data_IF_430798925301
#
_entry.id   IF_430798925301
#
_cell.length_a   1.000
_cell.length_b   1.000
_cell.length_c   1.000
_cell.angle_alpha   90.00
_cell.angle_beta   90.00
_cell.angle_gamma   90.00
#
_symmetry.space_group_name_H-M   'P 1'
#
loop_
_entity.id
_entity.type
_entity.pdbx_description
1 polymer ?
#
# COMPACT_ATOMS: atom_id res chain seq x y z
N UNK A 1 -26.06 19.57 8.68
CA UNK A 1 -26.48 19.28 7.45
C UNK A 1 -24.70 17.71 7.68
N UNK A 2 -25.23 16.72 7.45
CA UNK A 2 -23.89 15.79 7.43
C UNK A 2 -23.44 15.66 6.29
N UNK A 3 -22.05 15.81 6.14
CA UNK A 3 -21.45 15.29 4.91
C UNK A 3 -21.30 14.08 4.59
N UNK A 4 -22.39 13.46 3.88
CA UNK A 4 -22.11 12.30 3.12
C UNK A 4 -21.02 11.86 2.27
N UNK A 5 -19.72 11.47 3.25
CA UNK A 5 -18.39 10.25 2.53
C UNK A 5 -19.04 9.13 1.91
N UNK A 6 -19.08 9.73 0.41
CA UNK A 6 -19.45 8.62 -0.45
C UNK A 6 -18.51 7.37 -0.14
N UNK A 7 -18.62 6.62 0.05
CA UNK A 7 -17.71 5.31 0.09
C UNK A 7 -17.51 5.05 -1.37
N UNK A 8 -15.65 5.30 -1.79
CA UNK A 8 -15.50 5.04 -2.79
C UNK A 8 -15.58 3.38 -3.53
N UNK A 9 -16.19 3.21 -4.43
CA UNK A 9 -16.56 2.45 -5.12
C UNK A 9 -15.60 1.16 -5.36
N UNK A 10 -15.76 0.12 -4.64
CA UNK A 10 -14.67 -1.02 -4.85
C UNK A 10 -14.64 -2.03 -6.12
N UNK A 11 -15.41 -1.33 -7.07
CA UNK A 11 -15.48 -1.49 -8.57
C UNK A 11 -14.62 -0.43 -9.52
N UNK A 12 -14.12 -1.57 -10.70
CA UNK A 12 -13.37 -0.80 -10.99
C UNK A 12 -14.05 -0.14 -12.53
N UNK A 13 -13.73 1.20 -13.01
CA UNK A 13 -13.83 1.99 -14.22
C UNK A 13 -14.17 0.53 -15.33
N UNK A 14 -15.78 1.15 -16.01
CA UNK A 14 -16.08 -0.17 -16.76
C UNK A 14 -15.60 -0.79 -17.65
N UNK A 15 -14.74 0.70 -18.08
CA UNK A 15 -13.39 0.73 -19.58
C UNK A 15 -11.86 0.21 -19.05
N UNK A 16 -11.76 -0.34 -18.28
CA UNK A 16 -10.69 -1.16 -18.02
C UNK A 16 -10.40 -2.68 -18.59
N UNK A 17 -9.22 -2.71 -19.72
CA UNK A 17 -9.35 -4.11 -20.10
C UNK A 17 -9.81 -5.06 -19.50
N UNK A 18 -10.08 -5.93 -19.89
CA UNK A 18 -10.76 -6.90 -19.24
C UNK A 18 -9.87 -8.49 -18.45
N UNK A 19 -8.55 -8.16 -18.69
CA UNK A 19 -7.30 -8.18 -17.78
C UNK A 19 -6.67 -7.78 -16.85
N UNK A 20 -6.99 -6.48 -16.66
CA UNK A 20 -6.73 -5.57 -15.36
C UNK A 20 -8.21 -5.70 -14.48
N UNK A 21 -9.15 -6.02 -15.13
CA UNK A 21 -10.37 -5.95 -14.09
C UNK A 21 -10.13 -7.07 -13.43
N UNK A 22 -9.85 -8.33 -13.54
CA UNK A 22 -10.02 -9.61 -13.18
C UNK A 22 -8.31 -9.29 -11.86
N UNK A 23 -7.61 -8.79 -12.22
CA UNK A 23 -6.76 -8.44 -10.96
C UNK A 23 -6.66 -7.84 -9.73
N UNK A 24 -8.32 -7.09 -9.44
CA UNK A 24 -8.60 -6.53 -8.15
C UNK A 24 -8.93 -7.55 -7.06
N UNK A 25 -9.05 -8.94 -7.81
CA UNK A 25 -9.45 -10.00 -7.04
C UNK A 25 -8.24 -11.07 -6.69
N UNK A 26 -7.36 -11.07 -6.26
CA UNK A 26 -6.32 -11.70 -6.66
C UNK A 26 -6.01 -12.46 -5.35
N UNK A 27 -7.00 -12.85 -4.43
CA UNK A 27 -7.24 -13.96 -3.64
C UNK A 27 -7.10 -15.58 -4.92
N UNK A 28 -7.55 -15.63 -5.95
CA UNK A 28 -7.36 -16.57 -7.03
C UNK A 28 -6.24 -16.73 -7.65
N UNK A 29 -5.31 -15.98 -7.95
CA UNK A 29 -4.49 -16.25 -9.02
C UNK A 29 -3.27 -17.05 -8.40
N UNK A 30 -3.67 -18.70 -8.48
CA UNK A 30 -2.27 -19.45 -7.97
C UNK A 30 -1.05 -18.78 -8.77
N UNK A 31 0.22 -19.08 -8.06
CA UNK A 31 0.96 -18.60 -9.09
C UNK A 31 1.42 -20.12 -10.20
N UNK A 32 1.21 -19.75 -11.40
CA UNK A 32 2.11 -20.63 -12.15
C UNK A 32 3.35 -20.49 -12.10
N UNK A 33 4.26 -21.98 -12.00
CA UNK A 33 5.91 -21.43 -12.41
C UNK A 33 6.00 -21.34 -13.50
N UNK A 34 6.94 -20.89 -13.72
CA UNK A 34 7.06 -19.98 -15.41
C UNK A 34 7.75 -21.41 -16.19
N UNK A 35 6.33 -21.91 -17.19
CA UNK A 35 6.76 -22.93 -18.00
C UNK A 35 7.38 -22.13 -19.23
N UNK A 36 8.42 -22.42 -19.88
CA UNK A 36 8.89 -21.67 -20.86
C UNK A 36 7.78 -21.61 -21.64
N UNK A 37 7.36 -20.03 -21.98
CA UNK A 37 6.46 -19.89 -23.49
C UNK A 37 7.64 -20.21 -24.86
N UNK A 38 7.26 -20.85 -25.70
CA UNK A 38 7.86 -20.06 -26.95
C UNK A 38 8.01 -19.20 -27.73
N UNK A 39 9.07 -18.28 -28.02
CA UNK A 39 9.58 -16.75 -28.61
C UNK A 39 8.92 -17.08 -29.45
N UNK A 40 8.22 -16.18 -29.55
CA UNK A 40 7.25 -15.98 -31.68
C UNK A 40 5.81 -15.25 -31.23
N UNK A 41 5.76 -13.37 -31.02
CA UNK A 41 4.94 -12.93 -31.34
C UNK A 41 4.64 -11.74 -31.13
N UNK A 42 5.23 -10.85 -32.02
CA UNK A 42 4.93 -9.42 -31.88
C UNK A 42 3.62 -8.95 -30.64
N UNK A 43 3.13 -9.07 -29.73
CA UNK A 43 2.77 -7.93 -28.52
C UNK A 43 3.85 -7.40 -27.85
N UNK A 44 3.84 -5.98 -28.23
CA UNK A 44 4.94 -5.33 -27.10
C UNK A 44 3.86 -4.74 -26.14
N UNK A 45 3.52 -5.82 -25.38
CA UNK A 45 2.71 -5.44 -24.19
C UNK A 45 3.73 -4.41 -23.30
N UNK A 46 2.52 -3.58 -22.99
CA UNK A 46 3.12 -2.50 -21.96
C UNK A 46 4.25 -3.14 -20.62
N UNK A 47 5.18 -2.20 -20.66
CA UNK A 47 6.40 -2.60 -19.98
C UNK A 47 6.33 -1.96 -18.84
N UNK A 48 6.51 -2.37 -17.57
CA UNK A 48 6.69 -1.46 -16.37
C UNK A 48 8.08 -1.68 -16.35
N UNK A 49 8.29 -0.32 -15.13
CA UNK A 49 9.76 0.15 -14.94
C UNK A 49 9.95 -0.04 -13.53
N UNK A 50 9.18 0.31 -12.79
CA UNK A 50 8.96 0.33 -10.98
C UNK A 50 8.00 -0.60 -10.23
N UNK A 51 7.92 -1.30 -9.32
CA UNK A 51 7.34 -1.95 -8.32
C UNK A 51 7.95 -0.74 -6.79
N UNK A 52 6.62 -0.42 -6.59
CA UNK A 52 6.68 0.06 -5.12
C UNK A 52 5.57 -0.34 -4.33
N UNK A 53 6.40 -0.97 -2.76
CA UNK A 53 5.83 -1.58 -1.89
C UNK A 53 5.70 -0.41 -0.36
N UNK A 54 4.22 -0.81 -0.07
CA UNK A 54 4.13 0.24 1.13
C UNK A 54 3.30 -0.57 2.31
N UNK A 55 3.67 -0.67 3.41
CA UNK A 55 3.35 -1.39 4.08
C UNK A 55 2.32 -0.82 5.27
N UNK A 56 1.06 -1.68 5.08
CA UNK A 56 -0.24 -0.54 5.39
C UNK A 56 -0.19 -0.65 7.20
N UNK A 57 -0.24 0.80 7.47
CA UNK A 57 -0.13 1.00 9.15
C UNK A 57 0.68 0.56 9.79
N UNK A 58 1.67 0.54 9.29
CA UNK A 58 3.25 -0.33 9.43
C UNK A 58 3.44 -0.79 10.98
N UNK A 59 3.66 0.59 11.96
CA UNK A 59 3.45 0.35 13.36
C UNK A 59 2.48 -0.47 13.98
N UNK A 60 1.48 0.00 13.97
CA UNK A 60 0.03 -0.71 14.17
C UNK A 60 0.18 -2.19 13.93
N UNK A 61 0.60 -2.48 12.95
CA UNK A 61 0.74 -3.90 12.24
C UNK A 61 1.27 -4.55 13.03
N UNK A 62 3.04 -4.21 13.23
CA UNK A 62 3.79 -4.39 13.65
C UNK A 62 3.72 -4.90 15.69
N UNK A 63 2.95 -3.76 15.50
CA UNK A 63 2.19 -4.23 17.16
C UNK A 63 1.40 -5.46 17.64
N UNK A 64 0.39 -5.50 16.46
CA UNK A 64 -0.66 -6.63 16.45
C UNK A 64 0.03 -7.86 15.76
N UNK A 65 1.45 -7.56 15.26
CA UNK A 65 2.30 -9.02 14.77
C UNK A 65 3.20 -9.54 16.23
N UNK A 66 3.37 -8.82 16.82
CA UNK A 66 4.57 -8.99 18.22
C UNK A 66 3.29 -9.24 19.17
N UNK A 67 1.94 -8.66 19.38
CA UNK A 67 1.50 -8.78 20.35
C UNK A 67 -0.67 -9.29 20.15
N UNK A 68 -0.28 -10.71 19.91
CA UNK A 68 -1.45 -11.67 19.70
C UNK A 68 -3.29 -10.69 20.11
N UNK A 69 -3.09 -10.37 21.54
CA UNK A 69 -4.25 -9.90 22.14
C UNK A 69 -4.55 -8.68 21.35
N UNK A 70 -3.77 -7.96 20.66
CA UNK A 70 -4.27 -6.54 19.65
C UNK A 70 -4.42 -7.19 18.72
N UNK A 71 -4.28 -8.11 17.53
CA UNK A 71 -4.93 -8.69 16.52
C UNK A 71 -6.79 -8.28 16.45
N UNK A 72 -7.15 -7.57 15.34
CA UNK A 72 -8.58 -7.31 15.20
C UNK A 72 -9.17 -5.87 16.22
N UNK A 73 -8.40 -5.61 17.04
CA UNK A 73 -8.55 -4.68 18.03
C UNK A 73 -8.20 -3.30 17.08
N UNK A 74 -9.05 -1.96 17.80
CA UNK A 74 -8.66 -0.71 17.17
C UNK A 74 -7.49 -0.47 18.14
N UNK A 75 -5.96 -0.32 17.21
CA UNK A 75 -4.76 -0.07 17.95
C UNK A 75 -3.80 1.26 17.41
N UNK A 76 -3.79 2.25 18.09
CA UNK A 76 -3.42 3.54 17.90
C UNK A 76 -2.18 3.51 18.76
N UNK A 77 -0.98 3.85 17.73
CA UNK A 77 0.47 4.17 18.09
C UNK A 77 0.75 5.57 18.56
N UNK A 78 1.23 6.00 19.51
CA UNK A 78 1.25 7.33 19.70
C UNK A 78 3.22 7.52 20.35
N UNK A 79 3.70 8.20 20.20
CA UNK A 79 4.89 8.64 20.71
C UNK A 79 5.22 8.63 22.18
N UNK A 80 3.84 9.42 23.04
CA UNK A 80 3.94 8.81 24.64
C UNK A 80 2.31 8.98 25.28
N UNK A 81 1.69 8.12 25.98
CA UNK A 81 0.76 8.23 26.83
C UNK A 81 -0.02 10.07 27.32
N UNK A 82 0.03 10.38 26.79
CA UNK A 82 -0.76 11.58 26.36
C UNK A 82 -1.86 12.11 25.80
N UNK A 83 -2.80 12.53 26.42
CA UNK A 83 -4.05 12.82 25.63
C UNK A 83 -3.81 13.94 24.64
N UNK A 84 -2.72 15.05 25.04
CA UNK A 84 -2.13 16.15 24.14
C UNK A 84 -1.82 15.58 22.65
N UNK A 85 -1.10 14.16 22.66
CA UNK A 85 -0.41 13.94 21.81
C UNK A 85 -0.94 13.54 20.45
N UNK A 86 -0.57 12.96 19.08
CA UNK A 86 -1.24 12.25 18.48
C UNK A 86 -0.80 11.05 18.18
N UNK A 87 -2.21 10.22 17.53
CA UNK A 87 -1.48 9.15 16.77
C UNK A 87 -0.53 9.06 15.64
N UNK A 88 0.45 8.51 15.62
CA UNK A 88 1.78 8.15 14.44
C UNK A 88 1.51 6.89 13.73
N UNK A 89 0.41 6.22 14.18
CA UNK A 89 0.24 5.27 13.30
C UNK A 89 -1.72 4.74 14.08
N UNK A 90 -2.01 4.02 13.37
CA UNK A 90 -3.44 3.41 14.09
C UNK A 90 -3.89 2.38 13.19
N UNK A 91 -4.36 1.25 13.21
CA UNK A 91 -4.73 0.09 12.55
C UNK A 91 -5.85 0.17 11.72
N UNK A 92 -5.82 -0.87 10.65
CA UNK A 92 -7.50 -0.44 10.17
C UNK A 92 -8.59 -1.14 10.72
N UNK A 93 -8.69 -1.37 11.85
CA UNK A 93 -9.73 -1.22 12.85
C UNK A 93 -9.71 -0.40 13.71
N UNK A 94 -8.69 0.97 13.95
CA UNK A 94 -9.02 2.41 14.33
C UNK A 94 -9.42 2.87 13.50
N UNK A 95 -8.72 2.63 12.23
CA UNK A 95 -9.28 3.84 10.89
C UNK A 95 -11.11 3.82 10.45
N UNK A 96 -11.42 2.10 10.93
CA UNK A 96 -13.21 2.58 10.31
C UNK A 96 -13.77 3.01 11.51
N UNK A 97 -12.97 3.85 12.65
CA UNK A 97 -13.98 4.93 13.26
C UNK A 97 -13.14 5.94 13.11
N UNK A 98 -12.82 6.31 12.03
CA UNK A 98 -12.03 7.94 11.53
C UNK A 98 -10.57 7.90 12.25
N UNK A 99 -10.25 7.13 13.09
CA UNK A 99 -8.79 7.29 13.16
C UNK A 99 -7.64 7.55 12.64
N UNK A 100 -7.21 8.39 12.77
CA UNK A 100 -6.06 8.00 11.19
C UNK A 100 -4.46 8.75 12.11
N UNK A 101 -3.59 9.02 11.30
CA UNK A 101 -2.15 9.74 11.70
C UNK A 101 -2.54 10.49 11.70
N UNK A 102 -1.78 11.55 12.91
CA UNK A 102 -2.18 12.76 13.26
C UNK A 102 -3.21 13.09 14.27
N UNK A 103 -4.71 12.27 14.59
CA UNK A 103 -5.51 12.42 14.96
C UNK A 103 -4.97 12.20 16.47
N UNK A 104 -5.80 13.52 17.14
CA UNK A 104 -5.04 13.68 18.64
C UNK A 104 -5.47 12.69 19.50
N UNK A 105 -5.13 12.46 20.67
CA UNK A 105 -5.55 10.82 21.23
C UNK A 105 -6.87 11.17 21.97
N UNK A 106 -7.24 12.33 22.71
CA UNK A 106 -8.30 12.65 23.29
C UNK A 106 -9.48 12.60 21.92
N UNK A 107 -9.15 12.90 20.54
CA UNK A 107 -10.20 12.76 19.68
C UNK A 107 -10.55 11.17 19.33
N UNK A 108 -9.43 10.55 19.34
CA UNK A 108 -9.16 9.19 19.07
C UNK A 108 -10.06 7.92 20.04
N UNK A 109 -10.07 8.63 20.97
CA UNK A 109 -10.62 8.07 22.60
C UNK A 109 -12.17 8.51 22.44
N UNK A 110 -12.27 9.74 21.58
CA UNK A 110 -13.72 10.19 21.88
C UNK A 110 -14.48 9.21 20.12
N UNK A 111 -13.31 9.18 18.98
CA UNK A 111 -14.09 8.67 17.91
C UNK A 111 -14.06 7.01 18.06
N UNK A 112 -13.02 6.31 19.06
CA UNK A 112 -13.28 4.94 19.02
C UNK A 112 -13.03 4.48 20.72
N UNK A 113 -14.10 4.63 21.24
CA UNK A 113 -13.43 4.23 22.97
C UNK A 113 -13.30 3.26 23.17
N UNK A 114 -13.35 1.94 22.27
CA UNK A 114 -12.11 0.69 22.72
C UNK A 114 -10.82 0.75 21.94
N UNK A 115 -10.47 1.58 21.87
CA UNK A 115 -9.04 2.24 20.86
C UNK A 115 -8.01 1.47 22.23
N UNK A 116 -7.20 0.62 21.87
CA UNK A 116 -5.82 0.26 22.63
C UNK A 116 -4.62 1.29 21.80
N UNK A 117 -4.17 2.33 23.04
CA UNK A 117 -3.31 3.15 22.89
C UNK A 117 -1.83 1.91 23.07
N UNK A 118 -1.20 2.18 22.31
CA UNK A 118 0.56 1.10 22.19
C UNK A 118 1.44 2.89 21.83
N UNK A 119 2.35 2.90 23.12
CA UNK A 119 3.69 3.47 23.09
C UNK A 119 4.61 3.31 21.99
N UNK A 120 4.91 4.05 20.87
CA UNK A 120 5.85 3.15 20.09
C UNK A 120 7.12 2.89 20.39
N UNK A 121 7.53 1.48 19.71
CA UNK A 121 8.71 1.01 20.16
C UNK A 121 9.70 1.14 19.21
N UNK A 122 10.31 1.97 18.35
CA UNK A 122 11.49 1.86 17.26
C UNK A 122 12.44 0.89 17.62
N UNK A 123 12.92 0.57 18.15
CA UNK A 123 14.14 -0.71 17.83
C UNK A 123 13.25 -1.70 17.29
N UNK A 124 11.61 -2.43 17.35
CA UNK A 124 11.41 -3.04 17.36
C UNK A 124 11.02 -2.70 15.71
N UNK A 125 10.28 -2.02 15.03
CA UNK A 125 9.97 -1.01 14.01
C UNK A 125 11.01 -1.41 13.04
N UNK A 126 12.21 -1.00 13.52
CA UNK A 126 13.53 -1.06 12.53
C UNK A 126 13.73 -2.69 12.56
N UNK A 127 13.56 -3.33 13.65
CA UNK A 127 14.05 -4.93 13.98
C UNK A 127 13.01 -5.19 12.49
N UNK A 128 11.74 -4.98 12.37
CA UNK A 128 11.05 -5.78 11.24
C UNK A 128 10.98 -4.94 10.04
N UNK A 129 11.51 -3.51 9.70
CA UNK A 129 12.00 -3.44 8.24
C UNK A 129 12.51 -4.17 7.96
N UNK A 130 13.63 -3.99 8.42
CA UNK A 130 14.83 -5.13 8.42
C UNK A 130 14.38 -6.45 7.28
N UNK A 131 13.92 -6.93 8.51
CA UNK A 131 13.00 -8.29 8.27
C UNK A 131 12.23 -8.13 6.82
N UNK A 132 11.35 -7.03 6.52
CA UNK A 132 10.84 -7.05 5.32
C UNK A 132 11.55 -6.44 3.86
N UNK A 133 12.58 -6.00 4.34
CA UNK A 133 13.63 -5.37 3.42
C UNK A 133 14.19 -6.61 2.88
N UNK A 134 14.87 -7.32 3.46
CA UNK A 134 15.24 -8.83 3.08
C UNK A 134 14.20 -9.83 2.79
N UNK A 135 12.99 -10.07 3.41
CA UNK A 135 11.70 -10.48 2.24
C UNK A 135 11.63 -9.78 0.96
N UNK A 136 11.84 -8.52 0.99
CA UNK A 136 11.78 -8.21 -0.29
C UNK A 136 12.77 -8.14 -1.58
N UNK A 137 14.19 -8.42 -0.63
CA UNK A 137 15.12 -8.60 -1.66
C UNK A 137 15.31 -10.10 -2.11
N UNK A 138 14.83 -10.74 -1.41
CA UNK A 138 14.84 -12.52 -1.90
C UNK A 138 13.62 -12.74 -3.04
N UNK A 139 13.00 -11.53 -4.02
CA UNK A 139 12.01 -11.25 -4.56
C UNK A 139 12.52 -10.99 -5.59
N UNK A 140 12.87 -9.50 -5.46
CA UNK A 140 13.29 -8.55 -6.35
C UNK A 140 14.39 -7.35 -5.79
N UNK A 141 15.18 -6.93 -6.06
CA UNK A 141 16.76 -6.19 -5.48
C UNK A 141 15.75 -4.93 -5.24
N UNK A 142 16.36 -4.41 -3.82
CA UNK A 142 15.73 -2.87 -3.10
C UNK A 142 16.42 -2.04 -3.83
N UNK A 143 15.85 -1.04 -4.68
CA UNK A 143 16.82 0.20 -5.46
C UNK A 143 16.89 1.26 -4.43
N UNK A 144 15.57 1.39 -3.92
CA UNK A 144 15.71 2.70 -2.91
C UNK A 144 14.64 2.11 -1.53
N UNK A 145 15.39 2.35 -0.07
CA UNK A 145 14.24 2.51 0.64
C UNK A 145 13.86 3.73 0.76
N UNK A 146 12.85 4.22 0.99
CA UNK A 146 12.21 5.53 0.91
C UNK A 146 11.63 6.20 2.16
N UNK A 147 11.31 5.15 2.93
CA UNK A 147 10.95 5.52 4.53
C UNK A 147 11.10 3.69 5.00
N UNK A 148 10.49 4.05 6.22
CA UNK A 148 10.56 2.80 7.29
C UNK A 148 9.66 1.44 6.87
N UNK A 149 8.56 2.07 6.20
CA UNK A 149 7.27 1.52 5.94
C UNK A 149 6.94 1.37 4.30
N UNK A 150 8.17 2.03 3.18
CA UNK A 150 7.86 2.42 1.44
C UNK A 150 9.64 2.15 1.55
N UNK A 151 9.43 0.99 0.35
CA UNK A 151 10.43 0.74 -0.45
C UNK A 151 10.39 0.98 -2.17
N UNK A 152 11.22 0.92 -3.05
CA UNK A 152 10.96 1.26 -4.24
C UNK A 152 11.84 0.19 -5.15
N UNK A 153 12.04 -0.88 -6.12
CA UNK A 153 12.52 -1.82 -7.10
C UNK A 153 12.25 -1.32 -8.21
N UNK A 154 13.12 -1.50 -8.73
CA UNK A 154 13.35 -1.09 -10.65
C UNK A 154 13.49 -2.17 -11.07
N UNK A 155 12.33 -2.69 -11.99
CA UNK A 155 12.03 -3.54 -12.74
C UNK A 155 13.08 -3.65 -14.20
N UNK A 156 13.85 -5.02 -14.45
CA UNK A 156 14.56 -4.85 -15.37
C UNK A 156 14.16 -6.38 -16.06
N UNK A 157 14.48 -6.38 -17.47
CA UNK A 157 14.59 -7.22 -18.71
C UNK A 157 13.17 -8.27 -18.35
N UNK A 158 12.83 -9.26 -18.02
CA UNK A 158 11.75 -10.35 -17.85
C UNK A 158 10.69 -9.57 -16.84
N UNK A 159 11.08 -8.77 -15.98
CA UNK A 159 10.30 -8.69 -14.90
C UNK A 159 10.10 -7.57 -15.35
N UNK A 160 9.68 -6.70 -16.60
CA UNK A 160 9.22 -5.63 -16.98
C UNK A 160 7.35 -5.94 -17.56
N UNK A 161 7.17 -7.32 -18.48
CA UNK A 161 5.92 -7.82 -18.93
C UNK A 161 4.80 -7.16 -17.84
N UNK A 162 3.72 -6.88 -18.10
CA UNK A 162 2.82 -6.52 -17.33
C UNK A 162 2.57 -7.96 -16.47
N UNK A 163 2.16 -9.07 -16.81
CA UNK A 163 1.76 -10.14 -16.55
C UNK A 163 2.74 -10.50 -15.10
N UNK A 164 4.23 -10.80 -15.65
CA UNK A 164 5.39 -11.31 -14.95
C UNK A 164 5.49 -9.81 -13.55
N UNK A 165 5.16 -8.47 -14.11
CA UNK A 165 5.80 -7.62 -12.95
C UNK A 165 4.34 -7.79 -12.03
N UNK A 166 3.12 -8.01 -11.91
CA UNK A 166 2.15 -8.50 -11.24
C UNK A 166 2.13 -9.54 -10.31
N UNK A 167 2.85 -11.03 -11.09
CA UNK A 167 2.90 -12.19 -10.22
C UNK A 167 4.29 -11.89 -9.22
N UNK A 168 5.31 -10.81 -9.78
CA UNK A 168 6.50 -10.18 -8.59
C UNK A 168 5.45 -9.87 -7.73
N UNK A 169 5.14 -8.58 -8.06
CA UNK A 169 4.46 -7.92 -6.70
C UNK A 169 3.38 -9.09 -5.91
N UNK A 170 2.67 -9.92 -6.33
CA UNK A 170 2.05 -10.60 -5.71
C UNK A 170 2.65 -11.64 -4.89
N UNK A 171 4.16 -12.18 -5.31
CA UNK A 171 5.25 -12.94 -4.77
C UNK A 171 5.60 -11.74 -3.48
N UNK A 172 6.41 -11.15 -3.67
CA UNK A 172 7.04 -10.16 -2.79
C UNK A 172 5.68 -10.08 -1.57
N UNK A 173 3.95 -9.86 -1.94
CA UNK A 173 3.12 -9.52 -0.84
C UNK A 173 2.96 -10.60 0.01
N UNK A 174 3.54 -11.95 -0.81
CA UNK A 174 3.38 -13.51 0.03
C UNK A 174 4.63 -13.58 0.42
N UNK A 175 5.27 -13.30 0.22
CA UNK A 175 6.42 -13.23 1.01
C UNK A 175 6.95 -12.66 2.50
N UNK A 176 6.31 -11.51 2.14
CA UNK A 176 6.44 -10.46 3.50
C UNK A 176 5.35 -11.56 4.38
N UNK A 177 4.26 -11.68 4.43
CA UNK A 177 3.39 -12.67 5.04
C UNK A 177 4.00 -13.46 5.85
N UNK A 178 4.59 -14.44 5.10
CA UNK A 178 5.07 -15.86 4.99
C UNK A 178 6.24 -15.64 6.37
N UNK A 179 6.94 -14.80 5.74
CA UNK A 179 8.64 -14.63 6.42
C UNK A 179 8.68 -13.40 7.37
N UNK A 180 7.93 -12.68 7.11
CA UNK A 180 8.30 -11.68 8.29
C UNK A 180 6.79 -11.51 9.52
N UNK A 181 5.74 -11.93 8.90
CA UNK A 181 4.34 -11.93 9.80
C UNK A 181 2.97 -11.62 9.10
N UNK A 182 1.97 -12.39 9.18
CA UNK A 182 0.56 -12.36 8.76
C UNK A 182 0.19 -11.28 9.41
N UNK A 183 0.09 -10.03 10.06
CA UNK A 183 -0.06 -8.70 10.21
C UNK A 183 0.44 -7.97 9.41
N UNK A 184 1.62 -7.90 8.82
CA UNK A 184 2.53 -7.05 8.02
C UNK A 184 1.60 -7.21 6.26
N UNK A 185 0.65 -6.51 6.29
CA UNK A 185 0.32 -6.31 4.95
C UNK A 185 0.80 -5.30 4.07
N UNK A 186 0.80 -5.34 2.54
CA UNK A 186 1.41 -4.56 1.52
C UNK A 186 0.56 -3.42 0.98
N UNK A 187 0.67 -2.86 0.14
CA UNK A 187 0.13 -2.54 -0.79
C UNK A 187 1.47 -2.24 -1.89
N UNK A 188 1.30 -2.63 -2.98
CA UNK A 188 2.05 -2.74 -3.83
C UNK A 188 1.13 -1.99 -5.44
N UNK A 189 2.37 -1.22 -5.76
CA UNK A 189 2.54 -0.62 -6.86
C UNK A 189 3.05 -0.06 -8.10
N UNK A 190 2.93 -0.77 -9.48
CA UNK A 190 3.11 -0.96 -10.25
C UNK A 190 3.36 -0.05 -11.28
N UNK A 191 3.86 0.58 -12.44
CA UNK A 191 4.20 1.69 -12.89
C UNK A 191 5.40 1.72 -13.98
N UNK A 192 5.08 3.27 -14.92
CA UNK A 192 6.34 3.26 -15.78
C UNK A 192 7.66 3.73 -15.21
N UNK A 193 7.23 4.62 -13.82
CA UNK A 193 8.35 5.37 -13.34
C UNK A 193 7.90 5.14 -11.82
N UNK A 194 8.55 5.69 -10.96
CA UNK A 194 8.70 5.47 -9.31
C UNK A 194 7.58 6.28 -8.74
N UNK A 195 7.40 7.78 -8.85
CA UNK A 195 6.05 7.84 -8.97
C UNK A 195 4.92 7.19 -8.78
N UNK A 196 4.78 7.13 -9.95
CA UNK A 196 3.47 6.58 -10.61
C UNK A 196 2.94 5.22 -9.96
N UNK A 197 3.68 4.44 -9.90
CA UNK A 197 4.23 3.00 -9.02
C UNK A 197 3.95 3.42 -7.42
N UNK A 198 3.94 4.63 -6.57
CA UNK A 198 3.72 5.37 -5.25
C UNK A 198 2.39 5.12 -5.67
N UNK A 199 1.70 6.11 -6.32
CA UNK A 199 0.30 6.45 -6.73
C UNK A 199 -0.75 5.30 -6.84
N UNK A 200 0.13 4.17 -7.48
CA UNK A 200 -0.57 3.21 -7.70
C UNK A 200 -0.95 2.27 -6.23
N UNK A 201 0.24 2.13 -5.51
CA UNK A 201 0.48 1.79 -3.98
C UNK A 201 -0.59 2.07 -3.11
N UNK A 202 -1.05 3.32 -3.08
CA UNK A 202 -2.03 4.26 -2.73
C UNK A 202 -3.65 4.27 -3.66
N UNK A 203 -3.84 3.62 -4.18
CA UNK A 203 -5.16 3.58 -5.06
C UNK A 203 -5.97 2.28 -4.34
N UNK A 204 -5.12 1.19 -3.90
CA UNK A 204 -6.03 -0.08 -3.20
C UNK A 204 -5.22 0.05 -1.80
N UNK A 205 -5.82 0.31 -0.78
CA UNK A 205 -5.38 0.07 0.41
C UNK A 205 -6.57 -0.27 1.28
N UNK A 206 -6.32 -1.45 1.93
CA UNK A 206 -5.24 -2.07 2.44
C UNK A 206 -5.21 -3.33 1.03
N UNK A 207 -3.65 -3.82 1.41
CA UNK A 207 -3.68 -5.15 0.85
C UNK A 207 -4.02 -5.31 -0.70
N UNK A 208 -3.30 -3.57 -1.31
CA UNK A 208 -3.80 -3.91 -2.94
C UNK A 208 -2.58 -4.31 -3.93
N UNK A 209 -3.09 -4.43 -5.15
CA UNK A 209 -2.11 -4.87 -5.71
C UNK A 209 -2.58 -4.21 -7.30
N UNK A 210 -1.60 -2.81 -7.68
CA UNK A 210 -2.33 -2.29 -8.82
C UNK A 210 -1.40 -2.03 -9.77
N UNK A 211 -1.76 -1.78 -11.36
CA UNK A 211 -0.38 -1.66 -11.89
C UNK A 211 -1.09 -0.44 -12.75
N UNK A 212 -0.11 -0.10 -13.16
CA UNK A 212 -0.37 1.56 -13.68
C UNK A 212 0.16 1.63 -14.95
N UNK A 213 0.41 0.68 -16.33
CA UNK A 213 0.92 0.65 -17.85
C UNK A 213 0.34 2.32 -18.42
N UNK A 214 1.45 2.40 -19.20
CA UNK A 214 1.40 3.52 -20.03
C UNK A 214 0.14 3.56 -20.71
N UNK A 215 -0.46 2.71 -21.21
CA UNK A 215 -1.92 2.45 -22.37
C UNK A 215 -3.07 2.97 -21.45
N UNK A 216 -3.19 2.63 -20.29
CA UNK A 216 -4.71 3.32 -19.37
C UNK A 216 -4.38 5.00 -18.81
N UNK A 217 -3.12 5.38 -19.16
CA UNK A 217 -3.02 6.51 -18.39
C UNK A 217 -2.93 7.45 -19.97
N UNK A 218 -3.78 8.72 -19.58
CA UNK A 218 -3.89 9.51 -18.10
C UNK A 218 -4.95 8.86 -17.44
N UNK A 219 -6.26 8.98 -18.19
CA UNK A 219 -7.85 7.98 -17.62
C UNK A 219 -7.76 7.29 -16.23
N UNK A 220 -7.09 6.56 -15.97
CA UNK A 220 -6.75 5.78 -14.67
C UNK A 220 -6.21 6.99 -13.21
N UNK A 221 -5.80 7.77 -13.88
CA UNK A 221 -5.74 9.04 -12.28
C UNK A 221 -6.73 10.09 -12.34
N UNK A 222 -7.62 9.77 -13.44
CA UNK A 222 -8.89 10.86 -13.06
C UNK A 222 -10.45 10.49 -12.34
N UNK A 223 -9.99 9.56 -11.84
CA UNK A 223 -10.38 9.19 -10.18
C UNK A 223 -10.06 9.38 -8.74
N UNK A 224 -9.16 9.89 -9.19
CA UNK A 224 -8.14 10.71 -7.98
C UNK A 224 -8.22 12.48 -7.83
N UNK A 225 -8.49 12.39 -6.83
CA UNK A 225 -8.05 14.06 -6.40
C UNK A 225 -6.95 14.26 -5.93
N UNK A 226 -6.65 16.15 -6.07
CA UNK A 226 -5.07 16.15 -6.14
C UNK A 226 -4.53 15.65 -4.24
N UNK A 227 -5.37 15.37 -3.37
CA UNK A 227 -5.22 14.81 -2.32
C UNK A 227 -4.82 13.65 -1.99
N UNK A 228 -4.92 12.76 -3.49
CA UNK A 228 -4.40 11.13 -3.25
C UNK A 228 -3.34 11.53 -3.98
N UNK A 229 -2.48 12.33 -4.66
CA UNK A 229 -1.38 12.18 -5.02
C UNK A 229 -0.29 12.41 -3.86
N UNK A 230 0.60 11.79 -4.07
CA UNK A 230 1.88 12.13 -3.18
C UNK A 230 2.67 12.92 -3.37
N UNK A 231 3.11 14.07 -1.71
CA UNK A 231 3.12 15.31 -1.80
C UNK A 231 2.05 16.46 -1.85
N UNK A 232 1.44 16.11 -1.87
CA UNK A 232 0.45 17.00 -2.24
C UNK A 232 -0.69 16.91 -0.98
N UNK A 233 -0.29 17.95 -0.55
CA UNK A 233 -1.38 18.46 1.05
C UNK A 233 -1.82 19.52 0.76
N UNK A 234 -2.99 19.33 1.96
CA UNK A 234 -3.83 20.81 2.02
C UNK A 234 -3.50 22.44 1.56
N UNK A 235 -2.37 22.68 1.58
CA UNK A 235 -2.13 23.93 1.54
C UNK A 235 -1.43 23.68 -0.27
N UNK A 236 -1.17 22.97 -0.47
CA UNK A 236 -0.61 22.81 -2.43
C UNK A 236 -1.86 22.88 -3.00
N UNK A 237 -2.65 22.05 -2.56
CA UNK A 237 -4.26 21.79 -3.29
C UNK A 237 -4.45 23.06 -3.32
N UNK A 238 -4.86 23.73 -2.06
CA UNK A 238 -5.84 25.06 -1.87
C UNK A 238 -4.65 25.91 -2.95
N UNK A 239 -3.60 25.71 -3.24
CA UNK A 239 -2.38 27.05 -3.84
C UNK A 239 -2.90 26.72 -5.64
N UNK A 240 -3.12 25.31 -6.02
CA UNK A 240 -3.59 24.87 -7.07
C UNK A 240 -4.49 25.03 -7.40
N UNK A 241 -5.85 24.81 -6.66
CA UNK A 241 -7.27 24.96 -6.95
C UNK A 241 -7.55 26.82 -7.41
N UNK A 242 -6.59 27.94 -6.83
CA UNK A 242 -6.47 29.23 -6.60
C UNK A 242 -5.81 29.79 -8.31
N UNK A 243 -5.47 29.05 -9.51
CA UNK A 243 -4.57 29.30 -10.38
C UNK A 243 -5.55 29.19 -11.78
#
# INVERSE_FOLDING_TARGET
>A
MAAQTNPVSSHPPEEWPEELANLRFTDKVAPQDPEETPAGGSAQGALLNWLFVDLNSYFASVEQQVRPELRGRPVGVVPMMADTTVCIAASYEAKAFGVRTGTIVADAKRMCPEIVLVEGRHEIYTEYHHRVVEAVESCVPVTAVCSIDEMACRLIGRERPLLNAINLGARVKRTIRENVGECLRSSVGLATNRYLAKVASDMEKPDGLVALPLDILPEALHQLTLRDLPGIGARTEKHLNEK
#
